data_IF_548443412129
#
_entry.id   IF_548443412129
#
_cell.length_a   1.000
_cell.length_b   1.000
_cell.length_c   1.000
_cell.angle_alpha   90.00
_cell.angle_beta   90.00
_cell.angle_gamma   90.00
#
_symmetry.space_group_name_H-M   'P 1'
#
loop_
_entity.id
_entity.type
_entity.pdbx_description
1 polymer ?
#
# COMPACT_ATOMS: atom_id res chain seq x y z
N UNK A 1 31.23 -22.78 6.09
CA UNK A 1 30.45 -22.13 5.59
C UNK A 1 29.27 -21.60 6.08
N UNK A 2 29.10 -20.72 6.92
CA UNK A 2 27.80 -20.46 7.48
C UNK A 2 26.71 -20.34 5.84
N UNK A 3 25.66 -20.53 5.88
CA UNK A 3 24.66 -19.89 4.82
C UNK A 3 24.24 -19.16 5.46
N UNK A 4 24.24 -17.79 5.13
CA UNK A 4 23.92 -16.49 5.64
C UNK A 4 21.72 -16.49 5.44
N UNK A 5 21.44 -17.49 6.33
CA UNK A 5 19.99 -17.04 6.28
C UNK A 5 19.17 -16.23 6.18
N UNK A 6 17.83 -16.50 5.56
CA UNK A 6 17.13 -14.93 5.59
C UNK A 6 16.83 -13.96 7.13
N UNK A 7 16.93 -13.30 7.13
CA UNK A 7 17.24 -12.42 8.57
C UNK A 7 15.13 -12.67 8.89
N UNK A 8 14.62 -12.60 8.29
CA UNK A 8 12.83 -12.89 7.92
C UNK A 8 12.44 -13.64 7.74
N UNK A 9 11.51 -14.90 8.01
CA UNK A 9 10.47 -16.00 7.64
C UNK A 9 10.07 -15.73 6.19
N UNK A 10 9.82 -14.07 6.05
CA UNK A 10 8.78 -13.88 4.81
C UNK A 10 10.16 -13.45 3.72
N UNK A 11 11.09 -13.08 4.14
CA UNK A 11 12.38 -12.80 2.58
C UNK A 11 12.59 -13.58 1.81
N UNK A 12 12.24 -15.12 1.62
CA UNK A 12 12.44 -16.35 1.46
C UNK A 12 11.36 -16.93 0.50
N UNK A 13 10.26 -15.86 0.02
CA UNK A 13 9.24 -15.59 -0.95
C UNK A 13 7.56 -16.44 -0.20
N UNK A 14 6.64 -15.98 -1.03
CA UNK A 14 6.97 -15.87 -2.75
C UNK A 14 7.11 -14.20 -2.56
N UNK A 15 7.96 -13.80 -3.73
CA UNK A 15 7.77 -12.49 -4.06
C UNK A 15 6.85 -11.59 -4.86
N UNK A 16 6.15 -10.95 -4.93
CA UNK A 16 4.91 -10.40 -5.97
C UNK A 16 5.68 -9.34 -6.44
N UNK A 17 4.89 -9.25 -7.34
CA UNK A 17 5.20 -7.67 -8.39
C UNK A 17 4.56 -6.65 -7.92
N UNK A 18 5.38 -5.60 -7.37
CA UNK A 18 4.50 -4.19 -6.88
C UNK A 18 5.13 -3.55 -7.45
N UNK A 19 4.27 -2.83 -8.15
CA UNK A 19 4.30 -1.06 -8.17
C UNK A 19 3.64 -0.16 -7.88
N UNK A 20 3.96 0.53 -7.31
CA UNK A 20 3.68 2.05 -6.98
C UNK A 20 3.35 3.12 -7.45
N UNK A 21 1.89 3.05 -7.97
CA UNK A 21 1.29 3.56 -9.16
C UNK A 21 0.55 5.17 -8.60
N UNK A 22 1.23 5.93 -8.25
CA UNK A 22 0.24 7.42 -8.08
C UNK A 22 -0.37 7.70 -9.11
N UNK A 23 -1.87 8.82 -8.88
CA UNK A 23 -2.27 8.85 -10.04
C UNK A 23 -1.88 9.55 -11.08
N UNK A 24 -0.70 10.68 -10.59
CA UNK A 24 0.19 10.87 -11.67
C UNK A 24 0.44 10.31 -12.64
N UNK A 25 0.92 8.87 -12.53
CA UNK A 25 1.19 8.52 -13.57
C UNK A 25 0.15 7.61 -14.42
N UNK A 26 -1.11 7.42 -14.13
CA UNK A 26 -2.36 7.24 -14.64
C UNK A 26 -2.79 7.84 -15.51
N UNK A 27 -3.17 7.41 -17.03
CA UNK A 27 -3.96 8.31 -17.70
C UNK A 27 -5.17 7.61 -18.35
N UNK A 28 -5.86 8.29 -18.00
CA UNK A 28 -7.83 7.97 -17.56
C UNK A 28 -8.33 9.31 -18.83
N UNK A 29 -8.90 8.14 -19.72
CA UNK A 29 -10.10 8.81 -20.69
C UNK A 29 -11.02 9.70 -20.19
N UNK A 30 -11.42 10.89 -20.58
CA UNK A 30 -11.77 12.25 -19.78
C UNK A 30 -13.68 11.80 -20.24
N UNK A 31 -14.05 11.24 -20.86
CA UNK A 31 -14.96 11.06 -21.13
C UNK A 31 -15.71 9.52 -20.78
N UNK A 32 -14.99 8.48 -21.17
CA UNK A 32 -15.18 6.85 -20.25
C UNK A 32 -14.90 6.58 -18.77
N UNK A 33 -13.91 7.57 -18.58
CA UNK A 33 -12.89 7.51 -17.05
C UNK A 33 -12.34 6.26 -16.68
N UNK A 34 -12.51 5.64 -18.25
CA UNK A 34 -11.33 4.05 -18.41
C UNK A 34 -9.85 4.40 -18.07
N UNK A 35 -9.08 3.87 -17.74
CA UNK A 35 -7.44 3.91 -17.37
C UNK A 35 -7.10 3.61 -18.88
N UNK A 36 -5.97 4.42 -19.96
CA UNK A 36 -5.82 4.46 -21.33
C UNK A 36 -4.11 3.94 -20.83
N UNK A 37 -3.49 4.39 -19.73
CA UNK A 37 -2.45 3.88 -19.48
C UNK A 37 -1.85 3.96 -18.64
N UNK A 38 -0.55 3.12 -18.31
CA UNK A 38 0.09 3.62 -16.87
C UNK A 38 1.35 3.82 -17.42
N UNK A 39 2.19 5.11 -16.79
CA UNK A 39 3.18 5.40 -16.58
C UNK A 39 4.38 5.02 -15.99
N UNK A 40 5.60 5.32 -16.28
CA UNK A 40 6.61 5.18 -15.17
C UNK A 40 6.69 3.88 -14.25
N UNK A 41 7.24 3.15 -15.03
CA UNK A 41 7.08 1.61 -14.70
C UNK A 41 8.44 1.52 -14.22
N UNK A 42 9.18 2.54 -14.13
CA UNK A 42 10.75 2.16 -13.85
C UNK A 42 10.74 1.55 -12.12
N UNK A 43 9.66 1.72 -11.24
CA UNK A 43 9.87 0.99 -9.87
C UNK A 43 9.37 -0.16 -9.99
N UNK A 44 9.03 -0.49 -10.89
CA UNK A 44 7.98 -2.09 -10.62
C UNK A 44 9.11 -3.01 -10.69
N UNK A 45 9.01 -3.51 -9.43
CA UNK A 45 9.63 -4.63 -8.47
C UNK A 45 9.36 -5.54 -8.04
N UNK A 46 10.01 -7.11 -8.17
CA UNK A 46 9.40 -7.89 -7.00
C UNK A 46 10.33 -7.87 -5.97
N UNK A 47 8.89 -7.53 -5.18
CA UNK A 47 9.47 -7.15 -3.73
C UNK A 47 8.15 -8.88 -2.81
N UNK A 48 9.14 -8.72 -1.89
CA UNK A 48 8.42 -9.81 -0.51
C UNK A 48 7.26 -9.08 -0.37
N UNK A 49 6.11 -10.39 0.12
CA UNK A 49 5.14 -9.82 0.02
C UNK A 49 4.48 -9.16 1.14
N UNK A 50 5.21 -8.97 1.99
CA UNK A 50 4.86 -7.60 3.07
C UNK A 50 4.74 -6.47 2.49
N UNK A 51 5.88 -6.15 1.94
CA UNK A 51 5.63 -4.61 0.97
C UNK A 51 5.18 -4.58 -0.37
N UNK A 52 4.49 -5.55 -0.83
CA UNK A 52 3.22 -5.54 -1.68
C UNK A 52 2.08 -5.20 -1.10
N UNK A 53 1.90 -5.82 0.03
CA UNK A 53 0.90 -5.06 1.25
C UNK A 53 0.76 -4.09 1.73
N UNK A 54 1.75 -2.79 1.33
CA UNK A 54 1.69 -2.11 2.37
C UNK A 54 1.02 -0.52 1.20
N UNK A 55 0.27 -0.05 2.40
CA UNK A 55 -1.41 1.02 1.62
C UNK A 55 -0.55 1.98 0.98
N UNK A 56 -1.18 2.32 -0.33
CA UNK A 56 -0.69 3.44 -0.96
C UNK A 56 -0.76 4.85 0.05
N UNK A 57 0.95 5.46 -0.02
CA UNK A 57 1.22 6.82 0.29
C UNK A 57 0.43 7.78 -0.09
N UNK A 58 -0.14 7.87 -1.90
CA UNK A 58 -0.70 8.22 -2.03
C UNK A 58 -2.22 8.86 -2.30
N UNK A 59 -2.72 8.27 -1.81
CA UNK A 59 -4.35 8.38 -1.07
C UNK A 59 -4.44 9.71 -1.05
N UNK A 60 -4.19 11.17 -0.27
CA UNK A 60 -4.61 12.38 -0.32
C UNK A 60 -4.09 12.82 -1.29
N UNK A 61 -3.29 12.09 -2.11
CA UNK A 61 -2.30 12.85 -3.18
C UNK A 61 -1.43 13.88 -3.04
N UNK A 62 -1.25 14.06 -1.26
CA UNK A 62 0.13 14.67 -1.50
C UNK A 62 0.83 13.68 -0.06
N UNK A 63 1.96 13.42 0.30
CA UNK A 63 2.34 12.53 1.20
C UNK A 63 2.43 13.24 2.09
N UNK A 64 2.96 12.32 3.52
CA UNK A 64 3.10 13.74 4.65
C UNK A 64 3.58 14.48 4.81
N UNK A 65 4.87 14.09 4.32
CA UNK A 65 5.84 15.19 4.37
C UNK A 65 5.23 16.49 3.89
N UNK A 66 4.94 16.94 3.15
CA UNK A 66 3.99 17.74 2.08
C UNK A 66 3.11 18.43 3.23
N UNK A 67 2.15 17.42 4.03
CA UNK A 67 1.39 17.69 5.11
C UNK A 67 1.80 18.57 6.10
N UNK A 68 2.61 18.02 7.01
CA UNK A 68 3.64 18.36 7.81
C UNK A 68 4.17 19.48 7.54
N UNK A 69 4.68 19.86 6.23
CA UNK A 69 5.52 21.25 5.76
C UNK A 69 4.40 22.51 5.54
N UNK A 70 3.02 22.02 6.20
CA UNK A 70 1.75 23.09 5.84
C UNK A 70 1.31 23.08 7.34
N UNK A 71 2.36 23.05 8.33
CA UNK A 71 1.86 23.13 9.58
C UNK A 71 0.51 22.23 10.43
N UNK A 72 0.52 21.26 9.71
CA UNK A 72 -0.76 20.26 10.23
C UNK A 72 0.33 18.83 10.96
N UNK A 73 -0.03 18.48 11.85
CA UNK A 73 -0.07 17.30 12.26
C UNK A 73 0.12 16.04 12.20
N UNK A 74 0.77 15.06 12.44
CA UNK A 74 0.83 13.60 11.56
C UNK A 74 -0.91 13.11 11.61
N UNK A 75 -1.20 13.26 13.20
CA UNK A 75 -2.66 12.98 13.51
C UNK A 75 -3.53 13.30 12.68
N UNK A 76 -3.71 14.88 12.32
CA UNK A 76 -4.42 15.32 11.62
C UNK A 76 -4.08 14.24 10.01
N UNK A 77 -3.02 14.42 9.30
CA UNK A 77 -2.95 13.45 8.09
C UNK A 77 -3.53 12.43 8.19
N UNK A 78 -3.44 11.29 9.65
CA UNK A 78 -4.33 9.93 9.46
C UNK A 78 -5.13 10.29 9.73
N UNK A 79 -5.99 11.10 10.51
CA UNK A 79 -7.36 11.57 10.21
C UNK A 79 -8.16 11.76 8.33
N UNK A 80 -7.21 12.36 8.00
CA UNK A 80 -7.69 12.94 6.54
C UNK A 80 -7.43 11.03 5.64
N UNK A 81 -5.96 10.61 5.91
CA UNK A 81 -5.87 9.32 5.40
C UNK A 81 -6.76 8.06 5.18
N UNK A 82 -7.58 7.96 6.78
CA UNK A 82 -8.13 6.98 7.33
C UNK A 82 -9.66 6.47 6.37
N UNK A 83 -10.23 7.71 6.48
CA UNK A 83 -11.41 7.18 4.95
C UNK A 83 -11.14 7.04 3.59
N UNK A 84 -9.78 7.52 3.30
CA UNK A 84 -9.67 7.17 2.01
C UNK A 84 -9.00 5.80 1.56
N UNK A 85 -8.53 5.52 2.73
CA UNK A 85 -8.07 4.13 3.12
C UNK A 85 -9.00 2.78 2.97
N UNK A 86 -9.47 3.28 3.75
CA UNK A 86 -11.17 1.96 3.81
C UNK A 86 -11.90 2.47 2.25
N UNK A 87 -12.11 3.40 1.99
CA UNK A 87 -12.43 2.84 0.54
C UNK A 87 -11.61 2.85 -0.55
N UNK A 88 -10.78 2.94 -0.46
CA UNK A 88 -9.76 2.33 -1.59
C UNK A 88 -9.62 0.99 -0.76
N UNK A 89 -9.58 0.20 0.00
CA UNK A 89 -9.82 -1.20 0.54
C UNK A 89 -11.36 -1.67 -0.19
N UNK A 90 -12.24 -1.28 -0.03
CA UNK A 90 -13.73 -1.65 -0.37
C UNK A 90 -13.55 -1.75 -1.75
N UNK A 91 -12.52 -0.49 -2.15
CA UNK A 91 -12.69 -1.21 -4.01
C UNK A 91 -12.16 -2.10 -4.55
N UNK A 92 -10.68 -2.32 -3.72
CA UNK A 92 -10.00 -3.66 -3.85
C UNK A 92 -10.68 -4.91 -3.49
N UNK A 93 -11.33 -4.53 -2.48
CA UNK A 93 -12.35 -5.78 -2.16
C UNK A 93 -13.49 -6.74 -3.65
N UNK A 94 -14.26 -5.20 -3.91
CA UNK A 94 -14.97 -5.54 -4.94
C UNK A 94 -14.17 -6.09 -6.35
N UNK A 95 -13.27 -5.22 -6.54
CA UNK A 95 -12.28 -5.65 -7.62
C UNK A 95 -11.96 -7.29 -7.53
N UNK A 96 -11.18 -7.59 -6.44
CA UNK A 96 -11.12 -9.28 -6.04
C UNK A 96 -12.11 -10.31 -5.86
N UNK A 97 -12.99 -9.41 -5.69
CA UNK A 97 -14.34 -11.01 -5.76
C UNK A 97 -15.19 -10.51 -7.39
N UNK A 98 -14.88 -9.90 -8.09
CA UNK A 98 -15.12 -9.51 -9.82
C UNK A 98 -14.25 -10.20 -10.34
N UNK A 99 -13.50 -10.56 -9.58
CA UNK A 99 -11.73 -11.45 -10.26
C UNK A 99 -12.04 -13.10 -10.07
N UNK A 100 -13.26 -13.32 -9.67
CA UNK A 100 -13.03 -15.14 -8.85
C UNK A 100 -11.73 -15.64 -8.72
N UNK A 101 -10.78 -14.35 -7.99
CA UNK A 101 -9.25 -14.98 -7.17
C UNK A 101 -9.08 -16.40 -6.79
N UNK A 102 -8.84 -17.06 -6.97
CA UNK A 102 -8.62 -18.85 -6.86
C UNK A 102 -8.36 -18.58 -5.18
N UNK A 103 -9.47 -19.09 -4.55
CA UNK A 103 -9.51 -19.04 -3.23
C UNK A 103 -7.86 -20.02 -2.11
N UNK A 104 -6.90 -19.72 -3.04
CA UNK A 104 -5.41 -20.40 -2.58
C UNK A 104 -4.52 -19.00 -1.82
N UNK A 105 -4.94 -18.00 -1.99
CA UNK A 105 -4.03 -16.72 -1.35
C UNK A 105 -5.30 -15.91 -0.43
N UNK A 106 -4.64 -15.52 0.10
CA UNK A 106 -5.22 -14.72 1.52
C UNK A 106 -5.27 -12.99 0.32
N UNK A 107 -6.82 -11.76 0.52
CA UNK A 107 -6.85 -11.33 -0.48
C UNK A 107 -5.79 -10.01 -0.05
N UNK A 108 -5.86 -9.20 -1.14
CA UNK A 108 -4.34 -8.53 -1.35
C UNK A 108 -4.69 -7.25 0.17
N UNK A 109 -6.21 -6.92 0.19
CA UNK A 109 -7.29 -5.87 1.04
C UNK A 109 -7.15 -6.60 2.21
N UNK A 110 -6.97 -7.85 2.59
CA UNK A 110 -6.69 -8.59 3.80
C UNK A 110 -5.47 -7.97 4.48
N UNK A 111 -4.33 -8.50 3.59
CA UNK A 111 -3.50 -8.30 4.08
C UNK A 111 -2.69 -6.72 4.16
N UNK A 112 -3.25 -5.46 3.33
CA UNK A 112 -3.22 -4.39 3.35
C UNK A 112 -3.36 -3.99 4.78
N UNK A 113 -4.72 -4.22 4.95
CA UNK A 113 -5.49 -4.00 6.73
C UNK A 113 -4.56 -4.12 8.00
N UNK A 114 -3.69 -5.52 7.08
CA UNK A 114 -3.27 -5.84 8.61
C UNK A 114 -1.74 -5.39 8.67
N UNK A 115 -1.13 -4.88 7.92
CA UNK A 115 0.15 -4.59 7.88
C UNK A 115 0.06 -2.94 8.29
N UNK A 116 -1.44 -2.13 7.49
CA UNK A 116 -1.35 -0.89 8.48
C UNK A 116 -1.89 -1.21 9.61
N UNK A 117 -2.35 -2.11 10.21
CA UNK A 117 -2.36 -2.92 12.14
C UNK A 117 -1.32 -2.71 12.66
N UNK A 118 -0.78 -3.07 11.59
CA UNK A 118 0.94 -3.51 12.54
C UNK A 118 1.96 -2.35 12.61
N UNK A 119 1.60 -1.56 11.34
CA UNK A 119 2.57 0.14 11.65
C UNK A 119 2.11 0.86 12.44
N UNK A 120 0.95 1.03 12.87
CA UNK A 120 0.19 1.87 14.19
C UNK A 120 0.77 1.29 15.23
N UNK A 121 0.75 0.10 15.31
CA UNK A 121 0.73 -0.68 16.77
C UNK A 121 2.09 -0.57 17.09
N UNK A 122 3.35 -1.00 15.65
CA UNK A 122 4.87 -0.41 15.64
C UNK A 122 5.28 0.96 16.10
N UNK A 123 4.50 1.73 15.36
CA UNK A 123 4.64 3.49 15.80
C UNK A 123 4.30 3.82 17.12
N UNK A 124 3.28 3.40 17.44
CA UNK A 124 2.83 3.82 19.01
C UNK A 124 3.44 2.87 19.99
N UNK A 125 4.04 1.99 19.96
CA UNK A 125 5.52 1.09 20.62
C UNK A 125 6.72 1.58 20.62
N UNK A 126 7.12 2.59 19.45
CA UNK A 126 8.24 3.27 19.11
C UNK A 126 8.35 4.33 19.63
N UNK A 127 7.30 5.27 20.03
CA UNK A 127 6.53 6.98 20.38
C UNK A 127 6.97 6.23 21.55
N UNK A 128 6.72 5.33 22.37
CA UNK A 128 6.08 5.53 23.88
C UNK A 128 7.40 5.11 24.77
N UNK A 129 8.29 4.73 23.78
CA UNK A 129 9.71 4.32 24.25
C UNK A 129 10.96 4.97 24.74
N UNK A 130 10.50 6.04 23.98
CA UNK A 130 11.01 7.63 24.34
C UNK A 130 10.07 8.49 25.46
#
# INVERSE_FOLDING_TARGET
MSRLGCLSIDDCGPFKLFCDFPPQNILVDPKTHRITAVLDLELANAMPSQYSSEPPWWLLLAGPDSYLLRGHTMEEFMAAYEPDLEQFLQAMQRAERAREMLQLEKPLSSLTRTTRRRLTYGLKDFIDRD
#
